data_IF_766927527636
#
_entry.id   IF_766927527636
#
_cell.length_a   1.000
_cell.length_b   1.000
_cell.length_c   1.000
_cell.angle_alpha   90.00
_cell.angle_beta   90.00
_cell.angle_gamma   90.00
#
_symmetry.space_group_name_H-M   'P 1'
#
loop_
_entity.id
_entity.type
_entity.pdbx_description
1 polymer ?
#
# COMPACT_ATOMS: atom_id res chain seq x y z
N UNK A 1 -24.58 55.94 7.42
CA UNK A 1 -24.25 54.72 7.94
C UNK A 1 -23.72 53.99 6.82
N UNK A 2 -22.40 54.24 7.25
CA UNK A 2 -21.57 53.66 6.24
C UNK A 2 -21.15 52.14 6.58
N UNK A 3 -21.50 51.13 6.33
CA UNK A 3 -20.90 49.67 7.24
C UNK A 3 -19.59 49.24 6.79
N UNK A 4 -18.64 49.41 7.58
CA UNK A 4 -16.97 48.74 7.43
C UNK A 4 -17.34 47.45 6.93
N UNK A 5 -17.34 47.00 5.59
CA UNK A 5 -16.96 46.04 5.64
C UNK A 5 -15.69 45.30 6.20
N UNK A 6 -15.48 44.57 7.37
CA UNK A 6 -14.50 43.61 8.28
C UNK A 6 -13.83 42.77 6.95
N UNK A 7 -12.57 42.77 6.16
CA UNK A 7 -12.30 42.24 5.46
C UNK A 7 -11.40 41.16 6.13
N UNK A 8 -11.86 39.93 6.92
CA UNK A 8 -11.47 39.02 7.63
C UNK A 8 -10.11 38.77 6.75
N UNK A 9 -9.07 38.94 7.74
CA UNK A 9 -7.43 38.70 7.14
C UNK A 9 -6.63 37.78 8.08
N UNK A 10 -7.15 36.55 7.50
CA UNK A 10 -6.31 35.17 7.73
C UNK A 10 -4.88 35.69 8.68
N UNK A 11 -5.30 35.75 10.01
CA UNK A 11 -4.23 35.99 11.10
C UNK A 11 -2.52 34.67 10.78
N UNK A 12 -1.82 35.60 10.56
CA UNK A 12 -0.42 34.89 9.91
C UNK A 12 0.09 33.63 11.33
N UNK A 13 0.46 32.58 11.02
CA UNK A 13 0.31 31.47 12.23
C UNK A 13 1.64 32.07 13.14
N UNK A 14 2.49 33.22 12.80
CA UNK A 14 3.72 33.89 13.30
C UNK A 14 3.28 35.45 13.23
N UNK A 15 2.71 35.99 14.59
CA UNK A 15 2.41 36.89 14.63
C UNK A 15 3.49 38.08 14.59
N UNK A 16 4.44 37.65 14.67
CA UNK A 16 6.01 38.46 14.65
C UNK A 16 6.38 38.54 13.57
N UNK A 17 6.26 39.66 12.51
CA UNK A 17 7.13 39.57 11.66
C UNK A 17 8.56 39.16 11.37
N UNK A 18 9.38 39.74 11.96
CA UNK A 18 10.94 39.51 12.37
C UNK A 18 11.16 37.86 13.11
N UNK A 19 10.47 37.18 13.47
CA UNK A 19 10.37 35.71 13.46
C UNK A 19 9.97 34.96 12.32
N UNK A 20 8.57 35.51 11.78
CA UNK A 20 8.54 34.64 10.68
C UNK A 20 9.54 35.18 9.06
N UNK A 21 10.30 36.25 9.19
CA UNK A 21 11.09 36.19 8.15
C UNK A 21 12.63 35.65 8.74
N UNK A 22 13.20 35.82 9.81
CA UNK A 22 14.36 34.94 10.73
C UNK A 22 13.85 33.44 10.60
N UNK A 23 12.68 32.56 10.47
CA UNK A 23 12.14 31.52 10.37
C UNK A 23 12.52 30.81 8.83
N UNK A 24 12.16 31.94 7.59
CA UNK A 24 12.04 32.00 6.45
C UNK A 24 13.30 31.68 6.06
N UNK A 25 14.27 32.83 6.34
CA UNK A 25 15.71 33.00 6.06
C UNK A 25 16.89 31.77 6.67
N UNK A 26 16.42 31.32 8.05
CA UNK A 26 16.75 29.85 8.41
C UNK A 26 16.70 28.59 7.74
N UNK A 27 14.90 28.40 7.41
CA UNK A 27 14.90 27.48 6.54
C UNK A 27 15.50 27.59 4.96
N UNK A 28 15.58 28.78 4.08
CA UNK A 28 16.38 28.51 2.88
C UNK A 28 17.81 28.84 3.04
N UNK A 29 18.74 29.26 4.19
CA UNK A 29 19.78 29.13 4.59
C UNK A 29 20.38 27.27 4.87
N UNK A 30 19.19 26.77 5.66
CA UNK A 30 19.56 25.26 6.00
C UNK A 30 19.68 24.63 4.35
N UNK A 31 18.58 24.73 3.31
CA UNK A 31 18.20 24.14 2.17
C UNK A 31 19.90 24.30 1.52
N UNK A 32 20.29 25.56 1.70
CA UNK A 32 21.31 25.87 0.74
C UNK A 32 22.52 25.35 1.38
N UNK A 33 22.70 25.56 2.66
CA UNK A 33 23.76 24.54 2.95
C UNK A 33 24.22 23.29 2.90
N UNK A 34 22.39 22.55 3.05
CA UNK A 34 22.24 20.75 2.56
C UNK A 34 22.29 20.91 1.28
N UNK A 35 22.07 21.45 0.21
CA UNK A 35 22.34 21.55 -1.30
C UNK A 35 24.12 21.98 -1.67
N UNK A 36 24.58 22.66 -0.93
CA UNK A 36 26.19 22.80 -0.98
C UNK A 36 26.82 22.06 0.21
N UNK A 37 26.72 20.83 0.48
CA UNK A 37 27.76 19.59 1.44
C UNK A 37 26.73 18.42 1.05
N UNK A 38 26.00 18.24 0.16
CA UNK A 38 25.70 16.99 -0.58
C UNK A 38 26.87 17.03 -1.66
N UNK A 39 27.90 15.88 -2.11
CA UNK A 39 28.62 15.74 -3.02
C UNK A 39 27.92 15.03 -3.94
N UNK A 40 27.26 16.81 -4.78
CA UNK A 40 26.31 16.38 -6.22
C UNK A 40 27.59 16.42 -7.09
N UNK A 41 28.01 15.29 -7.80
CA UNK A 41 29.08 14.91 -8.96
C UNK A 41 27.62 15.75 -10.45
N UNK A 42 28.25 16.79 -10.44
CA UNK A 42 26.95 17.86 -12.00
C UNK A 42 28.04 17.02 -12.69
N UNK A 43 28.83 16.74 -13.13
CA UNK A 43 29.15 15.73 -14.51
C UNK A 43 28.71 14.88 -14.85
N UNK A 44 28.35 13.55 -13.53
CA UNK A 44 28.05 12.57 -13.68
C UNK A 44 26.49 12.72 -14.03
N UNK A 45 25.65 13.60 -13.27
CA UNK A 45 23.96 13.86 -13.41
C UNK A 45 24.08 14.73 -15.10
N UNK A 46 24.92 15.13 -15.42
CA UNK A 46 24.99 15.56 -16.84
C UNK A 46 24.77 14.35 -17.56
N UNK A 47 26.03 13.89 -17.51
CA UNK A 47 26.06 12.40 -18.29
C UNK A 47 24.76 11.34 -17.91
N UNK A 48 23.86 11.68 -17.09
CA UNK A 48 22.84 10.76 -16.85
C UNK A 48 21.96 10.98 -17.89
N UNK A 49 21.85 12.36 -18.21
CA UNK A 49 20.78 12.86 -18.78
C UNK A 49 20.97 12.36 -20.32
N UNK A 50 21.91 12.36 -20.63
CA UNK A 50 22.28 11.53 -22.29
C UNK A 50 22.39 10.35 -21.74
N UNK A 51 22.69 9.41 -21.10
CA UNK A 51 22.00 8.24 -21.01
C UNK A 51 20.58 7.90 -20.92
N UNK A 52 20.17 8.75 -20.32
CA UNK A 52 18.04 8.68 -20.25
C UNK A 52 17.82 8.56 -21.82
N UNK A 53 18.45 9.38 -22.18
CA UNK A 53 18.30 10.13 -23.93
C UNK A 53 18.02 8.31 -24.23
N UNK A 54 18.97 7.96 -24.36
CA UNK A 54 19.68 6.57 -25.34
C UNK A 54 19.01 5.39 -24.47
N UNK A 55 18.23 5.74 -23.11
CA UNK A 55 17.69 4.38 -22.89
C UNK A 55 15.83 4.67 -23.50
N UNK A 56 15.78 5.93 -23.33
CA UNK A 56 14.58 6.25 -23.93
C UNK A 56 14.60 5.98 -25.18
N UNK A 57 15.83 6.23 -26.22
CA UNK A 57 15.24 5.85 -27.11
C UNK A 57 15.69 4.50 -28.27
N UNK A 58 16.42 3.93 -26.75
CA UNK A 58 16.06 2.83 -27.19
C UNK A 58 14.79 1.45 -27.27
N UNK A 59 13.99 2.35 -26.25
CA UNK A 59 12.66 1.88 -25.55
C UNK A 59 11.61 1.76 -26.79
N UNK A 60 11.91 2.46 -27.75
CA UNK A 60 10.38 2.79 -29.14
C UNK A 60 11.32 2.51 -29.89
N UNK A 61 10.59 1.61 -31.07
CA UNK A 61 9.58 1.31 -30.52
C UNK A 61 8.85 0.24 -29.43
N UNK A 62 7.89 -0.16 -28.60
CA UNK A 62 7.86 -0.84 -27.38
C UNK A 62 7.92 -2.34 -28.34
N UNK A 63 8.48 -3.55 -28.22
CA UNK A 63 8.41 -4.68 -28.33
C UNK A 63 7.17 -5.90 -27.86
N UNK A 64 6.38 -6.57 -27.96
CA UNK A 64 5.47 -7.47 -28.36
C UNK A 64 6.04 -8.55 -28.58
N UNK A 65 7.20 -8.85 -29.42
CA UNK A 65 7.06 -10.00 -29.90
C UNK A 65 7.13 -11.54 -28.74
N UNK A 66 7.97 -10.59 -27.47
CA UNK A 66 7.31 -11.81 -26.30
C UNK A 66 6.57 -12.14 -25.88
N UNK A 67 5.38 -11.90 -26.58
CA UNK A 67 4.11 -11.88 -25.94
C UNK A 67 4.05 -12.88 -24.50
N UNK A 68 4.29 -14.45 -24.67
CA UNK A 68 4.41 -15.26 -23.97
C UNK A 68 4.53 -14.90 -22.30
N UNK A 69 5.86 -14.38 -22.47
CA UNK A 69 6.60 -13.75 -21.37
C UNK A 69 5.71 -13.03 -20.33
N UNK A 70 5.08 -11.96 -21.38
CA UNK A 70 4.54 -11.01 -20.95
C UNK A 70 3.09 -11.62 -20.37
N UNK A 71 2.49 -12.33 -20.73
CA UNK A 71 1.24 -12.81 -20.40
C UNK A 71 1.65 -13.55 -18.80
N UNK A 72 2.43 -14.72 -19.35
CA UNK A 72 2.91 -16.07 -18.01
C UNK A 72 2.94 -14.89 -17.05
N UNK A 73 4.09 -13.80 -16.29
CA UNK A 73 4.46 -13.06 -15.74
C UNK A 73 3.15 -12.03 -14.96
N UNK A 74 2.35 -11.52 -16.16
CA UNK A 74 0.85 -11.06 -15.52
C UNK A 74 0.25 -12.01 -14.64
N UNK A 75 -0.26 -13.51 -15.12
CA UNK A 75 -0.53 -14.28 -14.64
C UNK A 75 -0.08 -14.93 -13.20
N UNK A 76 1.26 -14.76 -13.19
CA UNK A 76 1.45 -14.69 -12.27
C UNK A 76 1.56 -14.04 -11.15
N UNK A 77 1.44 -12.65 -11.84
CA UNK A 77 0.98 -11.55 -10.74
C UNK A 77 0.06 -11.50 -9.92
N UNK A 78 -0.82 -11.83 -10.87
CA UNK A 78 -2.53 -12.10 -10.59
C UNK A 78 -2.75 -13.40 -9.57
N UNK A 79 -2.13 -13.96 -9.84
CA UNK A 79 -1.95 -15.03 -8.85
C UNK A 79 -1.39 -15.32 -7.62
N UNK A 80 -0.22 -14.29 -7.21
CA UNK A 80 0.20 -13.89 -6.26
C UNK A 80 -0.54 -13.12 -5.48
N UNK A 81 -1.17 -11.82 -5.88
CA UNK A 81 -2.23 -10.95 -5.65
C UNK A 81 -3.21 -11.81 -4.85
N UNK A 82 -3.98 -12.29 -5.55
CA UNK A 82 -4.90 -12.90 -5.63
C UNK A 82 -4.97 -14.27 -3.84
N UNK A 83 -4.07 -14.61 -4.11
CA UNK A 83 -3.58 -15.75 -2.93
C UNK A 83 -3.03 -14.82 -2.22
N UNK A 84 -2.29 -13.46 -2.09
CA UNK A 84 -2.20 -13.10 -0.75
C UNK A 84 -3.10 -12.23 -0.43
N UNK A 85 -4.17 -11.81 -1.26
CA UNK A 85 -5.80 -10.93 -0.53
C UNK A 85 -6.27 -12.04 0.20
N UNK A 86 -6.42 -13.40 -0.57
CA UNK A 86 -6.85 -13.92 0.33
C UNK A 86 -6.50 -14.60 1.56
N UNK A 87 -5.59 -14.81 1.90
CA UNK A 87 -4.64 -15.51 3.33
C UNK A 87 -4.37 -14.12 3.88
N UNK A 88 -4.30 -12.59 3.64
CA UNK A 88 -3.87 -11.92 3.80
C UNK A 88 -5.15 -11.29 4.93
N UNK A 89 -6.43 -11.33 4.04
CA UNK A 89 -7.79 -10.81 4.58
C UNK A 89 -8.03 -11.74 5.63
N UNK A 90 -8.02 -13.14 5.43
CA UNK A 90 -8.00 -14.27 6.33
C UNK A 90 -7.70 -13.99 7.59
N UNK A 91 -5.95 -14.20 7.59
CA UNK A 91 -5.68 -13.85 8.98
C UNK A 91 -5.44 -12.75 9.59
N UNK A 92 -6.19 -11.41 8.88
CA UNK A 92 -6.38 -10.48 9.15
C UNK A 92 -7.66 -10.28 10.28
N UNK A 93 -9.09 -10.88 10.33
CA UNK A 93 -9.80 -10.93 10.49
C UNK A 93 -9.63 -11.53 12.01
N UNK A 94 -8.97 -12.20 12.25
CA UNK A 94 -8.42 -12.55 14.49
C UNK A 94 -7.80 -11.73 14.41
N UNK A 95 -6.73 -11.13 13.99
CA UNK A 95 -5.84 -9.73 14.34
C UNK A 95 -6.80 -8.93 14.67
N UNK A 96 -7.44 -8.46 13.78
CA UNK A 96 -8.42 -7.42 14.16
C UNK A 96 -9.33 -7.30 15.67
N UNK A 97 -10.21 -8.84 15.69
CA UNK A 97 -10.55 -9.08 16.84
C UNK A 97 -10.03 -8.89 18.26
N UNK A 98 -8.74 -9.46 17.76
CA UNK A 98 -7.77 -8.94 19.25
C UNK A 98 -7.04 -7.68 19.09
N UNK A 99 -6.86 -6.71 18.39
CA UNK A 99 -6.93 -5.68 18.26
C UNK A 99 -7.69 -4.77 18.26
N UNK A 100 -9.00 -5.13 18.88
CA UNK A 100 -10.15 -4.41 19.08
C UNK A 100 -10.39 -4.32 20.55
N UNK A 101 -10.57 -2.98 20.71
CA UNK A 101 -9.91 -2.78 22.63
C UNK A 101 -11.54 -2.98 23.31
N UNK A 102 -12.84 -2.83 22.67
CA UNK A 102 -13.97 -3.25 22.97
C UNK A 102 -14.24 -4.34 23.15
N UNK A 103 -13.41 -5.76 22.56
CA UNK A 103 -13.68 -7.08 22.49
C UNK A 103 -12.75 -7.88 22.98
N UNK A 104 -11.17 -7.60 22.96
CA UNK A 104 -10.48 -7.97 23.56
C UNK A 104 -9.52 -7.67 24.96
N UNK A 105 -9.50 -8.63 25.74
CA UNK A 105 -8.92 -8.13 27.43
C UNK A 105 -7.63 -7.67 27.08
N UNK A 106 -7.04 -6.66 27.58
CA UNK A 106 -6.08 -6.03 27.67
C UNK A 106 -4.79 -6.53 27.02
N UNK A 107 -3.98 -7.74 27.78
CA UNK A 107 -2.86 -7.98 27.02
C UNK A 107 -2.84 -8.89 25.69
N UNK A 108 -4.26 -9.24 24.92
CA UNK A 108 -4.18 -9.82 24.08
C UNK A 108 -4.94 -8.50 22.80
N UNK A 109 -5.24 -7.41 23.25
CA UNK A 109 -5.39 -6.33 22.56
C UNK A 109 -3.89 -5.89 22.58
N UNK A 110 -3.29 -5.26 23.56
CA UNK A 110 -1.75 -4.90 22.99
C UNK A 110 -0.75 -5.89 22.50
N UNK A 111 -1.05 -7.42 21.97
CA UNK A 111 -0.61 -8.17 21.32
C UNK A 111 -1.04 -8.40 19.91
N UNK A 112 -2.67 -8.26 19.51
CA UNK A 112 -3.27 -7.42 18.07
C UNK A 112 -2.34 -6.50 17.59
N UNK A 113 -2.24 -5.44 18.69
CA UNK A 113 -1.86 -4.06 18.03
C UNK A 113 -0.56 -3.84 17.98
N UNK A 114 0.43 -5.02 18.78
CA UNK A 114 1.65 -5.44 18.16
C UNK A 114 2.20 -5.61 17.08
N UNK A 115 1.00 -7.00 16.88
CA UNK A 115 1.18 -7.23 15.54
C UNK A 115 0.98 -6.54 14.35
N UNK A 116 -0.16 -6.23 14.32
CA UNK A 116 -0.56 -4.70 12.98
C UNK A 116 0.48 -4.03 12.96
N UNK A 117 1.43 -3.21 14.41
CA UNK A 117 2.31 -2.27 14.32
C UNK A 117 3.50 -2.68 13.50
N UNK A 118 4.45 -3.63 14.00
CA UNK A 118 5.21 -4.89 13.39
C UNK A 118 4.80 -4.68 11.94
N UNK A 119 3.97 -5.67 11.55
CA UNK A 119 3.80 -5.80 9.69
C UNK A 119 3.25 -4.23 9.24
N UNK A 120 2.93 -3.59 9.59
CA UNK A 120 3.67 -1.81 9.07
C UNK A 120 4.46 -1.36 9.00
N UNK A 121 5.46 -1.45 9.71
CA UNK A 121 6.30 -0.82 9.79
C UNK A 121 7.49 -0.88 8.80
N UNK A 122 7.32 -2.08 8.14
CA UNK A 122 8.26 -2.28 6.87
C UNK A 122 7.54 -2.21 6.09
N UNK A 123 8.42 -1.30 4.80
CA UNK A 123 7.82 -1.50 3.21
C UNK A 123 8.47 -2.98 3.12
N UNK A 124 7.03 -3.37 1.80
CA UNK A 124 6.81 -4.77 1.18
C UNK A 124 7.84 -5.27 0.71
N UNK A 125 8.96 -3.98 0.02
CA UNK A 125 10.19 -4.36 -0.55
C UNK A 125 11.04 -5.35 0.19
N UNK A 126 10.92 -4.47 1.75
CA UNK A 126 12.27 -5.22 2.53
C UNK A 126 11.91 -6.56 2.59
N UNK A 127 10.48 -6.48 3.21
CA UNK A 127 9.68 -7.89 3.88
C UNK A 127 10.13 -8.95 2.26
N UNK A 128 10.11 -8.62 1.34
CA UNK A 128 10.08 -9.36 -0.11
C UNK A 128 11.49 -10.10 -0.40
N UNK A 129 12.64 -9.37 0.44
CA UNK A 129 14.03 -9.71 0.38
C UNK A 129 14.30 -10.66 1.19
N UNK A 130 13.67 -10.17 2.40
CA UNK A 130 13.83 -11.21 3.70
C UNK A 130 13.21 -12.63 3.46
N UNK A 131 12.00 -12.74 2.65
CA UNK A 131 10.91 -14.18 2.30
C UNK A 131 11.81 -14.60 1.46
N UNK A 132 12.67 -13.51 0.18
CA UNK A 132 13.32 -14.24 -1.31
C UNK A 132 14.62 -14.82 -0.17
N UNK A 133 15.08 -14.26 0.60
CA UNK A 133 16.53 -14.65 1.36
C UNK A 133 16.17 -16.24 1.75
N UNK A 134 15.28 -16.14 2.27
CA UNK A 134 14.52 -17.57 3.77
C UNK A 134 13.80 -18.72 2.81
N UNK A 135 13.24 -18.52 1.59
CA UNK A 135 12.50 -19.28 1.05
C UNK A 135 12.88 -19.37 -0.37
N UNK A 136 13.45 -18.47 -0.96
CA UNK A 136 13.93 -18.31 -2.26
C UNK A 136 13.48 -17.39 -3.35
N UNK A 137 14.30 -17.34 -4.59
CA UNK A 137 13.45 -16.75 -5.58
C UNK A 137 12.21 -17.30 -5.71
N UNK A 138 10.74 -16.76 -6.35
CA UNK A 138 9.54 -16.84 -6.98
C UNK A 138 8.39 -16.20 -5.85
N UNK A 139 7.37 -16.73 -6.97
CA UNK A 139 6.19 -15.85 -6.32
C UNK A 139 5.65 -16.57 -4.96
N UNK A 140 6.16 -17.84 -4.25
CA UNK A 140 5.78 -17.92 -2.69
C UNK A 140 6.22 -17.31 -1.85
N UNK A 141 7.05 -16.39 -2.16
CA UNK A 141 8.17 -15.51 -1.13
C UNK A 141 7.31 -13.81 -1.52
N UNK A 142 6.57 -13.95 -2.95
CA UNK A 142 5.89 -12.90 -3.40
C UNK A 142 4.46 -12.83 -2.63
N UNK A 143 4.03 -14.23 -2.38
CA UNK A 143 2.72 -14.18 -1.64
C UNK A 143 2.60 -14.23 -0.34
N UNK A 144 3.79 -14.67 0.44
CA UNK A 144 4.08 -14.49 1.88
C UNK A 144 4.18 -12.70 2.25
N UNK A 145 5.12 -12.06 1.53
CA UNK A 145 5.50 -10.83 1.88
C UNK A 145 3.83 -10.07 1.82
N UNK A 146 3.15 -9.68 0.36
CA UNK A 146 1.80 -9.24 0.31
C UNK A 146 0.92 -10.20 1.63
N UNK A 147 0.95 -11.24 2.08
CA UNK A 147 -0.08 -11.41 3.06
C UNK A 147 0.38 -10.35 4.07
N UNK A 148 1.71 -10.79 4.49
CA UNK A 148 2.16 -9.49 5.82
C UNK A 148 2.13 -8.39 5.34
N UNK A 149 2.19 -7.59 3.96
CA UNK A 149 1.41 -6.41 4.05
C UNK A 149 -0.37 -6.23 4.09
N UNK A 150 -0.93 -7.04 3.81
CA UNK A 150 -2.39 -6.79 3.67
C UNK A 150 -2.71 -7.02 5.43
N UNK A 151 -2.04 -7.79 6.19
CA UNK A 151 -2.55 -7.85 7.63
C UNK A 151 -2.09 -6.82 8.12
N UNK A 152 -1.21 -5.98 8.21
CA UNK A 152 -0.70 -5.02 8.54
C UNK A 152 -1.67 -3.20 8.15
N UNK A 153 -2.07 -3.62 7.25
CA UNK A 153 -3.37 -2.77 6.33
C UNK A 153 -4.69 -2.84 6.80
N UNK A 154 -5.13 -3.86 6.84
CA UNK A 154 -6.63 -4.55 6.92
C UNK A 154 -6.64 -5.05 8.04
N UNK A 155 -6.18 -5.29 9.04
CA UNK A 155 -6.53 -5.72 10.36
C UNK A 155 -6.49 -4.54 11.66
N UNK A 156 -6.05 -3.40 10.64
CA UNK A 156 -5.70 -2.24 11.14
C UNK A 156 -7.07 -1.65 11.16
N UNK A 157 -7.97 -1.50 9.99
CA UNK A 157 -8.74 -0.66 9.41
C UNK A 157 -10.06 -1.74 9.91
N UNK A 158 -9.60 -3.02 10.25
CA UNK A 158 -11.04 -3.51 10.33
C UNK A 158 -11.22 -3.59 12.14
N UNK A 159 -9.81 -3.54 13.07
CA UNK A 159 -9.99 -3.17 14.25
C UNK A 159 -10.54 -1.93 14.54
N UNK A 160 -10.35 -1.10 13.86
CA UNK A 160 -10.96 0.11 14.07
C UNK A 160 -12.44 0.25 13.77
N UNK A 161 -13.01 -0.49 12.94
CA UNK A 161 -14.59 -0.52 12.61
C UNK A 161 -15.05 -1.48 13.85
N UNK A 162 -14.52 -2.61 13.97
CA UNK A 162 -15.22 -3.33 14.79
C UNK A 162 -15.27 -2.44 16.33
N UNK A 163 -14.24 -1.29 16.76
CA UNK A 163 -14.44 -0.32 17.69
C UNK A 163 -15.42 1.07 17.77
N UNK A 164 -15.98 0.78 16.45
CA UNK A 164 -17.10 1.74 16.17
C UNK A 164 -18.46 1.12 15.90
N UNK A 165 -18.88 -0.32 16.08
CA UNK A 165 -20.20 -0.88 15.56
C UNK A 165 -20.78 -0.40 17.01
N UNK A 166 -22.22 -0.77 16.30
CA UNK A 166 -22.86 0.12 17.36
C UNK A 166 -23.21 -1.35 18.80
N UNK A 167 -23.41 -0.33 20.01
CA UNK A 167 -23.03 -1.34 21.00
C UNK A 167 -24.43 -2.26 21.40
N UNK A 168 -25.88 -1.60 20.78
CA UNK A 168 -27.31 -2.19 21.04
C UNK A 168 -27.09 -3.57 20.64
N UNK A 169 -27.42 -4.12 19.30
CA UNK A 169 -26.94 -5.15 19.35
C UNK A 169 -26.38 -6.52 20.34
N UNK A 170 -25.01 -5.90 20.46
CA UNK A 170 -24.13 -6.49 21.26
C UNK A 170 -24.32 -6.59 22.58
N UNK A 171 -25.34 -6.08 23.54
CA UNK A 171 -25.87 -5.58 24.76
C UNK A 171 -26.68 -6.61 24.67
N UNK A 172 -27.69 -6.60 23.46
CA UNK A 172 -29.21 -7.65 23.83
C UNK A 172 -28.79 -9.07 23.87
N UNK A 173 -27.62 -9.25 22.49
CA UNK A 173 -26.99 -10.85 23.13
C UNK A 173 -26.91 -11.22 24.17
N UNK A 174 -26.04 -10.19 24.96
CA UNK A 174 -25.16 -10.06 26.01
C UNK A 174 -26.79 -10.25 27.28
N UNK A 175 -27.64 -9.77 26.98
CA UNK A 175 -28.56 -9.85 28.18
C UNK A 175 -29.50 -11.05 27.99
N UNK A 176 -29.85 -11.50 26.55
CA UNK A 176 -30.02 -12.63 26.08
C UNK A 176 -29.18 -13.94 26.42
N UNK A 177 -28.05 -14.10 27.29
CA UNK A 177 -27.17 -15.17 28.02
C UNK A 177 -26.83 -15.56 26.96
N UNK A 178 -26.54 -14.71 25.43
CA UNK A 178 -25.36 -15.72 24.24
C UNK A 178 -24.11 -15.53 24.91
N UNK A 179 -23.15 -16.65 24.08
CA UNK A 179 -21.85 -17.05 24.61
C UNK A 179 -21.06 -15.63 23.88
N UNK A 180 -19.84 -15.86 24.37
CA UNK A 180 -19.18 -14.61 23.40
C UNK A 180 -18.79 -14.94 22.19
N UNK A 181 -18.89 -16.05 21.61
CA UNK A 181 -18.82 -16.76 20.05
C UNK A 181 -19.61 -15.90 19.71
N UNK A 182 -20.94 -16.54 20.07
CA UNK A 182 -22.30 -16.48 19.03
C UNK A 182 -22.55 -14.64 19.28
N UNK A 183 -22.28 -13.80 20.02
CA UNK A 183 -22.19 -12.55 19.99
C UNK A 183 -21.55 -12.28 18.86
N UNK A 184 -20.36 -12.52 18.60
CA UNK A 184 -19.22 -12.34 17.30
C UNK A 184 -20.26 -12.42 16.34
N UNK A 185 -20.65 -13.66 16.00
CA UNK A 185 -21.27 -14.22 15.31
C UNK A 185 -22.50 -13.14 14.56
N UNK A 186 -23.19 -13.07 15.69
CA UNK A 186 -24.48 -12.82 15.42
C UNK A 186 -24.91 -10.99 15.39
N UNK A 187 -23.85 -10.54 16.23
CA UNK A 187 -24.36 -9.10 16.71
C UNK A 187 -23.02 -8.16 16.24
N UNK A 188 -21.56 -8.81 16.08
CA UNK A 188 -20.55 -8.02 15.63
C UNK A 188 -20.42 -8.55 14.26
N UNK A 189 -19.92 -9.65 13.66
CA UNK A 189 -19.61 -10.20 12.55
C UNK A 189 -20.53 -9.33 11.13
N UNK A 190 -21.82 -9.24 11.45
CA UNK A 190 -22.20 -8.81 10.12
C UNK A 190 -22.52 -7.00 10.33
N UNK A 191 -22.29 -6.26 11.27
CA UNK A 191 -21.90 -5.13 11.18
C UNK A 191 -21.05 -4.24 10.15
N UNK A 192 -19.83 -5.55 10.37
CA UNK A 192 -18.75 -5.13 9.73
C UNK A 192 -18.42 -6.44 8.36
N UNK A 193 -19.06 -7.12 7.97
CA UNK A 193 -18.70 -7.79 6.39
C UNK A 193 -19.15 -6.65 5.69
N UNK A 194 -19.60 -6.49 5.45
CA UNK A 194 -19.93 -4.98 4.51
C UNK A 194 -18.36 -4.37 4.14
N UNK A 195 -18.27 -3.62 5.52
CA UNK A 195 -16.49 -3.22 5.33
C UNK A 195 -15.44 -4.43 4.92
N UNK A 196 -15.62 -5.43 5.64
CA UNK A 196 -14.61 -6.22 4.98
C UNK A 196 -14.56 -6.63 3.60
N UNK A 197 -16.16 -7.13 3.08
CA UNK A 197 -15.47 -7.02 1.72
C UNK A 197 -15.06 -5.60 0.50
N UNK A 198 -15.45 -4.58 1.27
CA UNK A 198 -14.85 -3.56 0.47
C UNK A 198 -13.38 -2.93 1.29
N UNK A 199 -12.81 -4.07 1.98
CA UNK A 199 -11.14 -3.64 1.78
C UNK A 199 -10.49 -5.00 1.25
N UNK A 200 -11.49 -5.94 1.21
CA UNK A 200 -10.92 -6.92 0.54
C UNK A 200 -10.58 -6.74 -1.06
N UNK A 201 -11.82 -5.90 -1.57
CA UNK A 201 -11.71 -5.39 -3.14
C UNK A 201 -10.21 -4.52 -3.32
N UNK A 202 -10.16 -3.38 -2.05
CA UNK A 202 -9.38 -2.50 -2.07
C UNK A 202 -7.62 -3.20 -2.12
N UNK A 203 -7.61 -4.47 -1.36
CA UNK A 203 -6.30 -4.76 -0.97
C UNK A 203 -6.06 -5.61 -2.22
N UNK A 204 -6.76 -6.32 -2.96
CA UNK A 204 -6.44 -6.98 -4.23
C UNK A 204 -5.88 -6.09 -5.06
N UNK A 205 -6.61 -5.01 -5.13
CA UNK A 205 -6.05 -4.01 -6.22
C UNK A 205 -4.59 -3.16 -5.41
N UNK A 206 -4.84 -2.91 -4.52
CA UNK A 206 -3.48 -2.94 -3.47
C UNK A 206 -1.89 -3.94 -4.06
N UNK A 207 -2.99 -5.34 -4.09
CA UNK A 207 -1.42 -6.51 -3.78
C UNK A 207 -0.61 -6.58 -5.41
N UNK A 208 -1.92 -6.37 -6.18
CA UNK A 208 -1.33 -6.30 -7.96
C UNK A 208 -0.13 -5.48 -8.19
N UNK A 209 -0.97 -4.44 -7.97
CA UNK A 209 0.14 -3.49 -8.10
C UNK A 209 1.57 -3.22 -6.94
N UNK A 210 1.20 -3.58 -6.05
CA UNK A 210 2.56 -4.24 -5.18
C UNK A 210 3.18 -5.33 -5.94
N UNK A 211 2.68 -6.43 -6.28
CA UNK A 211 3.14 -7.30 -6.56
C UNK A 211 4.45 -7.22 -7.94
N UNK A 212 3.70 -6.30 -8.87
CA UNK A 212 4.70 -5.59 -9.70
C UNK A 212 5.51 -5.17 -9.05
N UNK A 213 5.77 -4.45 -7.84
CA UNK A 213 6.92 -3.59 -7.64
C UNK A 213 8.04 -5.23 -6.63
N UNK A 214 7.26 -6.08 -5.56
CA UNK A 214 8.48 -6.94 -4.59
C UNK A 214 9.14 -7.80 -6.00
N UNK A 215 8.68 -8.09 -7.17
CA UNK A 215 9.06 -8.92 -8.35
C UNK A 215 10.06 -8.49 -8.63
N UNK A 216 10.49 -7.12 -8.45
CA UNK A 216 11.65 -6.57 -8.98
C UNK A 216 12.97 -7.10 -8.11
N UNK A 217 12.38 -7.21 -6.98
CA UNK A 217 13.44 -7.99 -5.76
C UNK A 217 13.06 -9.21 -6.02
N UNK A 218 12.85 -10.26 -6.78
CA UNK A 218 12.82 -11.66 -7.02
C UNK A 218 12.04 -12.26 -6.27
N UNK A 219 10.69 -11.83 -6.02
CA UNK A 219 9.40 -12.37 -5.58
C UNK A 219 8.14 -12.69 -6.62
N UNK A 220 8.96 -12.73 -8.15
CA UNK A 220 8.00 -13.45 -8.84
C UNK A 220 7.30 -12.58 -9.62
N UNK A 221 6.33 -13.03 -10.74
CA UNK A 221 5.49 -12.43 -11.34
C UNK A 221 6.31 -11.10 -12.55
N UNK A 222 5.56 -10.10 -12.90
CA UNK A 222 5.62 -9.66 -14.18
C UNK A 222 6.91 -8.42 -13.75
N UNK A 223 6.83 -8.51 -12.47
CA UNK A 223 7.90 -7.16 -11.96
C UNK A 223 9.41 -7.94 -12.22
N UNK A 224 9.08 -9.65 -12.12
CA UNK A 224 10.40 -10.67 -12.38
C UNK A 224 11.03 -10.07 -13.69
N UNK A 225 9.94 -10.16 -14.81
CA UNK A 225 10.35 -10.22 -15.93
C UNK A 225 10.96 -9.15 -16.69
N UNK A 226 10.32 -7.73 -15.71
CA UNK A 226 10.93 -5.99 -16.25
C UNK A 226 12.10 -6.23 -15.25
N UNK A 227 12.62 -6.77 -14.55
CA UNK A 227 13.83 -6.62 -13.69
C UNK A 227 14.84 -7.10 -14.80
N UNK A 228 14.51 -8.48 -15.41
CA UNK A 228 15.35 -8.90 -16.35
C UNK A 228 15.87 -8.72 -17.49
N UNK A 229 14.44 -7.94 -17.70
CA UNK A 229 14.58 -7.23 -19.26
C UNK A 229 15.42 -5.81 -18.93
N UNK A 230 15.51 -5.20 -18.15
CA UNK A 230 16.32 -4.04 -17.88
C UNK A 230 17.96 -4.72 -17.49
N UNK A 231 18.10 -5.59 -17.01
CA UNK A 231 18.85 -6.22 -16.68
C UNK A 231 19.32 -7.01 -17.94
N UNK A 232 19.15 -7.45 -19.33
CA UNK A 232 19.41 -7.27 -20.70
C UNK A 232 19.55 -6.39 -21.39
N UNK A 233 19.77 -5.10 -20.79
CA UNK A 233 18.86 -3.98 -21.35
C UNK A 233 18.04 -4.02 -23.00
N UNK A 234 16.96 -4.61 -22.69
CA UNK A 234 16.09 -5.00 -23.80
C UNK A 234 15.36 -3.87 -23.64
N UNK A 235 15.36 -2.66 -23.67
CA UNK A 235 14.50 -1.64 -23.56
C UNK A 235 12.86 -1.82 -23.87
N UNK A 236 13.37 -1.29 -25.47
CA UNK A 236 11.70 -2.05 -26.34
C UNK A 236 10.81 -2.72 -25.08
N UNK A 237 11.50 -4.22 -24.58
CA UNK A 237 10.46 -4.80 -24.38
C UNK A 237 9.91 -4.62 -22.68
N UNK A 238 10.74 -3.87 -22.01
CA UNK A 238 10.86 -3.23 -20.39
C UNK A 238 9.98 -2.58 -20.54
N UNK A 239 9.81 -1.69 -22.17
CA UNK A 239 8.35 -0.74 -22.06
C UNK A 239 7.43 -1.26 -22.56
N UNK A 240 7.55 -2.18 -22.89
CA UNK A 240 5.78 -3.15 -23.48
C UNK A 240 5.84 -3.63 -21.84
N UNK A 241 6.47 -4.56 -21.00
CA UNK A 241 6.41 -4.48 -19.85
C UNK A 241 5.25 -3.56 -19.03
N UNK A 242 6.00 -2.70 -19.06
CA UNK A 242 5.78 -1.27 -18.18
C UNK A 242 4.12 -1.38 -18.89
N UNK A 243 4.14 -1.04 -19.84
CA UNK A 243 2.63 -0.44 -21.13
C UNK A 243 1.47 -1.70 -19.86
N UNK A 244 2.23 -3.01 -20.11
CA UNK A 244 1.20 -3.68 -19.87
C UNK A 244 0.94 -3.71 -17.88
N UNK A 245 1.38 -3.38 -17.35
CA UNK A 245 1.59 -3.39 -16.29
C UNK A 245 0.69 -1.69 -15.48
N UNK A 246 0.86 -0.82 -16.66
CA UNK A 246 -0.10 0.47 -16.43
C UNK A 246 -1.61 0.22 -16.70
N UNK A 247 -1.31 -0.55 -17.82
CA UNK A 247 -3.12 -0.92 -18.09
C UNK A 247 -3.73 -1.62 -17.48
N UNK A 248 -3.19 -2.91 -16.37
CA UNK A 248 -3.39 -3.71 -16.00
C UNK A 248 -3.89 -3.38 -15.06
N UNK A 249 -3.16 -1.74 -14.19
CA UNK A 249 -3.40 -1.30 -12.60
C UNK A 249 -4.49 -0.38 -13.10
N UNK A 250 -4.71 0.61 -14.23
CA UNK A 250 -6.00 1.24 -14.71
C UNK A 250 -7.55 0.49 -14.64
N UNK A 251 -6.91 -0.70 -15.30
CA UNK A 251 -8.21 -1.82 -15.77
C UNK A 251 -8.88 -1.92 -13.77
N UNK A 252 -7.77 -2.52 -13.08
CA UNK A 252 -7.99 -3.03 -11.93
C UNK A 252 -8.61 -2.16 -11.03
N UNK A 253 -8.01 -0.64 -11.32
CA UNK A 253 -8.57 0.45 -10.50
C UNK A 253 -9.95 0.55 -10.67
N UNK A 254 -10.42 0.72 -11.98
CA UNK A 254 -11.40 0.87 -12.82
C UNK A 254 -12.62 -0.06 -12.51
N UNK A 255 -12.46 -1.16 -12.27
CA UNK A 255 -12.98 -2.53 -11.84
C UNK A 255 -13.69 -2.74 -10.74
N UNK A 256 -12.46 -2.30 -9.54
CA UNK A 256 -12.47 -2.33 -8.26
C UNK A 256 -13.45 -1.03 -7.48
N UNK A 257 -13.27 -0.18 -8.27
CA UNK A 257 -14.11 1.10 -8.22
C UNK A 257 -15.85 0.77 -8.15
N UNK A 258 -15.52 -0.03 -9.79
CA UNK A 258 -17.16 0.05 -9.51
C UNK A 258 -17.59 -0.97 -9.24
N UNK A 259 -16.96 -1.81 -8.55
CA UNK A 259 -17.43 -2.81 -7.62
C UNK A 259 -17.83 -2.33 -6.24
N UNK A 260 -16.96 -1.69 -5.75
CA UNK A 260 -17.19 -0.72 -4.25
C UNK A 260 -18.37 0.21 -4.59
N UNK A 261 -18.71 0.78 -5.22
CA UNK A 261 -20.00 1.78 -5.72
C UNK A 261 -21.25 0.83 -5.39
N UNK A 262 -21.21 -0.58 -5.83
CA UNK A 262 -22.72 -1.20 -6.25
C UNK A 262 -22.63 -1.58 -4.54
N UNK A 263 -21.39 -1.87 -3.48
CA UNK A 263 -21.50 -2.40 -2.08
C UNK A 263 -21.57 -1.31 -1.01
N UNK A 264 -21.33 -0.23 -1.37
CA UNK A 264 -21.39 0.97 -0.32
C UNK A 264 -22.45 1.22 -0.91
#
# INVERSE_FOLDING_TARGET
>A
MTGARDHWRKQPFISSPVVRYGLYAAVVAYIAVTVMTLPIDWQRAAQGLERAGRIFGGAFPPSFQRSGLLIDGFLESLKIALLATVGGVFLSIPIAFMAARNIAPLPIYYLGRAIIVVARSFHPVIVAIIFVKAVGFGPFAGILTLIVYSIGFVAKLLAERIEEIDPGPVEAMKAAGASFLTTLIYAVFPQIMQRQIGLGIYQLDSNLRASAVVGIVGAGGIGATLANAFGRYDYDFALAITMVIVGVILISEAVSGAIRKRIA
#
